data_IF_772525226063
#
_entry.id   IF_772525226063
#
_cell.length_a   1.000
_cell.length_b   1.000
_cell.length_c   1.000
_cell.angle_alpha   90.00
_cell.angle_beta   90.00
_cell.angle_gamma   90.00
#
_symmetry.space_group_name_H-M   'P 1'
#
loop_
_entity.id
_entity.type
_entity.pdbx_description
1 polymer ?
#
# COMPACT_ATOMS: atom_id res chain seq x y z
N UNK A 1 33.98 6.91 -5.49
CA UNK A 1 32.96 6.45 -4.57
C UNK A 1 32.16 5.08 -5.25
N UNK A 2 32.46 4.10 -6.37
CA UNK A 2 32.03 2.94 -6.72
C UNK A 2 31.69 2.05 -5.82
N UNK A 3 32.45 1.19 -4.85
CA UNK A 3 32.24 0.26 -3.47
C UNK A 3 32.03 0.39 -2.47
N UNK A 4 31.50 1.61 -2.08
CA UNK A 4 30.88 2.20 -1.10
C UNK A 4 28.94 2.48 -1.27
N UNK A 5 28.69 2.64 -2.48
CA UNK A 5 27.09 3.09 -3.32
C UNK A 5 27.22 1.43 -3.11
N UNK A 6 27.98 0.42 -3.99
CA UNK A 6 27.38 -0.56 -4.26
C UNK A 6 27.24 -1.64 -3.41
N UNK A 7 28.00 -1.66 -1.52
CA UNK A 7 27.70 -2.50 -0.96
C UNK A 7 26.61 -1.77 -0.43
N UNK A 8 26.03 -0.92 -0.12
CA UNK A 8 24.54 -0.19 0.22
C UNK A 8 23.34 -0.72 -0.81
N UNK A 9 23.66 -0.82 -1.78
CA UNK A 9 22.63 -1.17 -2.77
C UNK A 9 22.55 -2.85 -2.88
N UNK A 10 23.50 -3.83 -2.44
CA UNK A 10 23.87 -4.84 -2.08
C UNK A 10 22.59 -4.99 -0.83
N UNK A 11 22.94 -4.28 0.37
CA UNK A 11 22.53 -4.12 1.79
C UNK A 11 21.06 -4.13 1.92
N UNK A 12 20.36 -3.11 0.67
CA UNK A 12 19.03 -2.87 0.68
C UNK A 12 18.38 -3.46 -0.13
N UNK A 13 19.10 -3.98 -1.17
CA UNK A 13 17.97 -5.39 -2.01
C UNK A 13 18.21 -6.52 -0.76
N UNK A 14 19.35 -7.40 0.03
CA UNK A 14 19.28 -8.17 0.85
C UNK A 14 18.22 -8.31 1.92
N UNK A 15 18.01 -6.93 2.68
CA UNK A 15 17.09 -6.28 3.53
C UNK A 15 15.56 -6.44 2.59
N UNK A 16 15.20 -5.71 1.29
CA UNK A 16 14.37 -6.27 0.47
C UNK A 16 13.96 -7.52 0.50
N UNK A 17 14.94 -8.74 -0.09
CA UNK A 17 14.65 -9.51 0.07
C UNK A 17 14.73 -10.59 1.34
N UNK A 18 15.01 -10.54 2.53
CA UNK A 18 14.76 -10.98 3.87
C UNK A 18 13.08 -10.73 4.07
N UNK A 19 12.85 -9.41 4.04
CA UNK A 19 11.83 -8.77 4.80
C UNK A 19 10.47 -9.92 3.22
N UNK A 20 10.94 -10.05 2.51
CA UNK A 20 9.82 -10.35 0.71
C UNK A 20 9.74 -12.04 1.11
N UNK A 21 10.64 -12.70 2.05
CA UNK A 21 10.76 -14.16 1.82
C UNK A 21 11.13 -14.75 3.49
N UNK A 22 11.08 -14.26 4.60
CA UNK A 22 10.80 -14.52 5.84
C UNK A 22 10.17 -13.38 6.69
N UNK A 23 9.45 -14.13 7.44
CA UNK A 23 8.93 -13.68 8.80
C UNK A 23 10.19 -12.86 9.90
N UNK A 24 10.12 -11.62 10.14
CA UNK A 24 11.30 -11.06 10.54
C UNK A 24 10.37 -10.84 12.12
N UNK A 25 11.87 -10.82 13.22
CA UNK A 25 11.16 -10.93 14.12
C UNK A 25 10.65 -9.25 14.50
N UNK A 26 9.83 -9.02 15.43
CA UNK A 26 9.27 -7.55 15.52
C UNK A 26 10.47 -6.40 16.06
N UNK A 27 11.57 -6.87 16.91
CA UNK A 27 11.75 -6.31 17.38
C UNK A 27 12.85 -5.58 16.62
N UNK A 28 13.57 -6.85 15.43
CA UNK A 28 14.38 -5.82 14.17
C UNK A 28 13.51 -5.11 13.27
N UNK A 29 12.63 -5.13 13.05
CA UNK A 29 11.64 -3.93 12.30
C UNK A 29 11.03 -3.26 12.93
N UNK A 30 10.72 -2.89 13.78
CA UNK A 30 9.65 -1.67 14.52
C UNK A 30 10.16 -0.48 14.18
N UNK A 31 11.59 0.09 14.58
CA UNK A 31 11.61 1.09 14.03
C UNK A 31 12.04 1.61 12.71
N UNK A 32 12.11 0.52 11.92
CA UNK A 32 12.38 0.83 10.26
C UNK A 32 10.73 1.02 9.96
N UNK A 33 9.89 0.62 10.81
CA UNK A 33 8.37 0.90 10.60
C UNK A 33 7.66 1.86 11.23
N UNK A 34 8.36 2.60 11.78
CA UNK A 34 7.80 3.82 12.26
C UNK A 34 6.89 4.97 11.36
N UNK A 35 6.41 6.04 11.68
CA UNK A 35 5.74 6.92 10.85
C UNK A 35 5.82 7.87 11.46
N UNK A 36 6.10 9.11 10.43
CA UNK A 36 5.56 10.34 11.08
C UNK A 36 4.05 10.88 10.71
N UNK A 37 3.33 11.16 11.91
CA UNK A 37 1.79 11.27 11.47
C UNK A 37 1.52 12.64 11.10
N UNK A 38 0.60 13.34 9.36
CA UNK A 38 0.84 14.30 9.14
C UNK A 38 -1.24 14.16 9.33
N UNK A 39 -1.99 15.73 9.53
CA UNK A 39 -3.12 15.55 9.46
C UNK A 39 -3.37 16.83 8.08
N UNK A 40 -3.78 16.35 6.81
CA UNK A 40 -3.46 17.18 5.97
C UNK A 40 -5.41 17.11 5.76
N UNK A 41 -5.42 18.97 5.27
CA UNK A 41 -6.81 19.34 4.96
C UNK A 41 -7.64 18.45 4.13
N UNK A 42 -8.47 17.99 3.72
CA UNK A 42 -9.18 17.47 2.50
C UNK A 42 -10.56 18.67 1.81
N UNK A 43 -10.96 19.47 2.97
CA UNK A 43 -11.90 20.26 2.38
C UNK A 43 -13.15 19.85 1.58
N UNK A 44 -13.96 19.10 2.48
CA UNK A 44 -14.02 19.43 3.79
C UNK A 44 -13.58 17.94 4.63
N UNK A 45 -12.84 18.18 5.96
CA UNK A 45 -12.32 16.99 6.66
C UNK A 45 -10.88 16.67 6.32
N UNK A 46 -10.67 16.13 7.33
CA UNK A 46 -9.61 15.63 7.46
C UNK A 46 -8.78 14.49 6.67
N UNK A 47 -7.36 14.28 6.03
CA UNK A 47 -7.18 13.06 5.47
C UNK A 47 -5.84 13.19 6.45
N UNK A 48 -5.16 11.48 7.08
CA UNK A 48 -4.41 11.07 7.89
C UNK A 48 -3.61 10.80 7.27
N UNK A 49 -2.42 11.16 7.48
CA UNK A 49 -0.75 10.40 6.13
C UNK A 49 0.27 10.03 7.61
N UNK A 50 0.96 8.81 6.74
CA UNK A 50 1.97 8.53 7.94
C UNK A 50 3.16 7.86 7.10
N UNK A 51 3.61 9.64 7.10
CA UNK A 51 5.19 9.31 6.28
C UNK A 51 5.97 8.15 6.97
N UNK A 52 6.47 7.24 6.27
CA UNK A 52 7.25 6.26 6.36
C UNK A 52 8.94 6.82 6.90
N UNK A 53 9.76 6.24 7.53
CA UNK A 53 10.86 6.06 7.81
C UNK A 53 11.67 6.07 5.92
N UNK A 54 12.74 6.70 5.64
CA UNK A 54 13.29 6.70 4.36
C UNK A 54 13.39 5.14 4.04
N UNK A 55 14.04 4.48 4.22
CA UNK A 55 14.73 3.24 4.05
C UNK A 55 13.54 2.65 4.23
N UNK A 56 12.52 2.36 4.90
CA UNK A 56 11.25 1.30 4.49
C UNK A 56 10.54 1.85 3.36
N UNK A 57 10.32 3.37 2.71
CA UNK A 57 9.95 3.74 1.64
C UNK A 57 10.86 3.29 0.52
N UNK A 58 11.81 3.59 0.48
CA UNK A 58 13.15 2.30 -0.30
C UNK A 58 12.44 1.58 -0.66
N UNK A 59 12.96 0.62 0.56
CA UNK A 59 12.04 -1.11 0.13
C UNK A 59 10.72 -1.38 -0.06
N UNK A 60 10.07 -0.73 -0.01
CA UNK A 60 8.33 -0.88 0.30
C UNK A 60 8.69 -0.07 -1.89
N UNK A 61 9.24 1.08 -2.46
CA UNK A 61 9.46 1.46 -3.73
C UNK A 61 10.04 0.08 -4.39
N UNK A 62 10.80 -0.47 -3.96
CA UNK A 62 11.88 -1.49 -4.62
C UNK A 62 10.93 -3.11 -4.91
N UNK A 63 10.22 -3.28 -3.79
CA UNK A 63 9.32 -4.55 -3.55
C UNK A 63 8.22 -4.05 -4.73
N UNK A 64 7.56 -2.63 -4.55
CA UNK A 64 6.35 -2.59 -5.71
C UNK A 64 7.18 -2.52 -6.98
N UNK A 65 8.19 -1.81 -7.42
CA UNK A 65 8.92 -2.08 -8.57
C UNK A 65 8.82 -3.45 -9.41
N UNK A 66 9.35 -4.15 -8.64
CA UNK A 66 9.31 -5.61 -9.02
C UNK A 66 8.50 -6.21 -9.58
N UNK A 67 7.32 -6.12 -8.57
CA UNK A 67 6.07 -6.92 -8.52
C UNK A 67 4.47 -6.53 -8.29
N UNK A 68 4.51 -5.19 -8.85
CA UNK A 68 3.91 -4.74 -9.26
C UNK A 68 2.91 -5.04 -10.51
N UNK A 69 3.26 -5.87 -11.66
CA UNK A 69 3.03 -6.15 -12.72
C UNK A 69 1.54 -7.40 -12.47
N UNK A 70 2.16 -8.10 -11.00
CA UNK A 70 1.81 -9.20 -10.36
C UNK A 70 -0.12 -8.66 -10.55
N UNK A 71 -0.14 -7.42 -9.33
CA UNK A 71 -1.04 -6.54 -8.78
C UNK A 71 -2.05 -6.42 -10.44
N UNK A 72 -1.59 -5.30 -10.97
CA UNK A 72 -2.18 -5.34 -12.57
C UNK A 72 -2.58 -6.43 -13.12
N UNK A 73 -2.36 -7.69 -13.36
CA UNK A 73 -2.47 -8.61 -14.25
C UNK A 73 -3.82 -9.20 -13.31
N UNK A 74 -3.47 -9.35 -12.19
CA UNK A 74 -4.66 -9.92 -11.18
C UNK A 74 -5.98 -8.97 -10.80
N UNK A 75 -5.93 -7.64 -11.30
CA UNK A 75 -6.70 -6.73 -11.35
C UNK A 75 -7.55 -6.63 -13.04
N UNK A 76 -6.74 -6.57 -13.75
CA UNK A 76 -7.21 -6.60 -14.69
C UNK A 76 -7.93 -5.50 -15.11
N UNK A 77 -9.30 -5.46 -15.78
CA UNK A 77 -10.02 -4.11 -16.94
C UNK A 77 -10.85 -4.39 -15.56
N UNK A 78 -11.39 -4.95 -14.41
CA UNK A 78 -12.16 -5.10 -13.40
C UNK A 78 -11.89 -3.86 -12.26
N UNK A 79 -10.69 -3.50 -11.97
CA UNK A 79 -10.27 -2.81 -10.63
C UNK A 79 -8.72 -1.93 -11.46
N UNK A 80 -9.17 -0.81 -11.95
CA UNK A 80 -8.71 0.26 -12.45
C UNK A 80 -7.47 0.61 -11.13
N UNK A 81 -7.69 0.52 -9.91
CA UNK A 81 -6.62 0.95 -8.34
C UNK A 81 -5.37 -0.09 -8.86
N UNK A 82 -5.22 -1.22 -9.70
CA UNK A 82 -4.34 -2.28 -10.21
C UNK A 82 -2.81 -1.47 -11.15
N UNK A 83 -2.88 -0.58 -11.66
CA UNK A 83 -1.83 -0.10 -12.31
C UNK A 83 -2.09 -0.39 -13.35
N UNK A 84 -3.21 -0.81 -14.28
CA UNK A 84 -3.20 -0.58 -15.87
C UNK A 84 -3.03 0.74 -16.63
N UNK A 85 -2.26 0.31 -17.67
CA UNK A 85 -1.45 1.74 -17.99
C UNK A 85 -2.82 2.31 -18.52
N UNK A 86 -3.23 3.66 -18.68
CA UNK A 86 -5.06 4.24 -19.52
C UNK A 86 -5.47 3.84 -18.88
N UNK A 87 -5.92 2.35 -17.59
CA UNK A 87 -7.04 2.28 -17.09
C UNK A 87 -8.23 3.31 -17.12
N UNK A 88 -7.74 4.19 -16.28
CA UNK A 88 -9.18 5.04 -15.99
C UNK A 88 -9.35 5.62 -17.49
N UNK A 89 -8.55 5.91 -18.68
CA UNK A 89 -9.33 6.53 -19.61
C UNK A 89 -9.83 5.35 -20.03
N UNK A 90 -9.32 4.52 -20.40
CA UNK A 90 -10.50 2.87 -21.19
C UNK A 90 -11.34 2.74 -20.17
N UNK A 91 -12.14 2.72 -18.87
CA UNK A 91 -12.86 2.47 -18.07
C UNK A 91 -13.40 3.33 -18.47
N UNK A 92 -13.30 4.31 -18.70
CA UNK A 92 -14.46 5.66 -19.54
C UNK A 92 -14.81 5.77 -20.54
N UNK A 93 -14.14 5.16 -21.35
CA UNK A 93 -14.21 4.59 -22.68
C UNK A 93 -15.22 3.40 -22.44
N UNK A 94 -14.91 2.51 -22.02
CA UNK A 94 -15.93 1.07 -21.51
C UNK A 94 -17.16 1.79 -21.30
N UNK A 95 -17.42 2.27 -20.08
CA UNK A 95 -18.45 2.76 -19.66
C UNK A 95 -19.91 3.55 -20.44
N UNK A 96 -19.25 4.42 -21.32
CA UNK A 96 -19.67 5.03 -22.74
C UNK A 96 -20.11 4.03 -23.91
N UNK A 97 -19.54 3.30 -24.09
CA UNK A 97 -19.85 2.39 -24.94
C UNK A 97 -21.15 1.25 -24.96
N UNK A 98 -20.42 0.99 -23.55
CA UNK A 98 -22.04 -0.14 -23.06
C UNK A 98 -23.29 0.56 -22.94
N UNK A 99 -23.04 1.63 -22.07
CA UNK A 99 -24.09 3.42 -22.30
C UNK A 99 -25.10 3.03 -23.42
N UNK A 100 -24.00 3.35 -24.53
CA UNK A 100 -24.74 3.68 -26.15
C UNK A 100 -24.84 2.88 -26.70
N UNK A 101 -24.82 1.19 -26.49
CA UNK A 101 -25.33 0.40 -26.75
C UNK A 101 -26.46 -0.36 -26.29
N UNK A 102 -26.69 0.19 -25.37
CA UNK A 102 -28.52 -0.05 -24.78
C UNK A 102 -28.31 -1.73 -23.72
N UNK A 103 -27.07 -1.43 -23.20
CA UNK A 103 -26.77 -2.56 -22.44
C UNK A 103 -27.74 -2.70 -21.15
N UNK A 104 -26.55 -1.56 -20.40
CA UNK A 104 -27.43 -1.00 -18.93
C UNK A 104 -28.47 -0.16 -19.05
N UNK A 105 -29.59 -0.78 -17.93
CA UNK A 105 -30.43 -0.23 -17.80
C UNK A 105 -30.55 1.37 -17.04
N UNK A 106 -29.09 0.65 -15.59
CA UNK A 106 -28.99 1.83 -14.37
C UNK A 106 -27.52 1.60 -14.46
N UNK A 107 -27.06 2.78 -13.99
CA UNK A 107 -25.72 3.42 -13.35
C UNK A 107 -26.01 3.46 -12.74
N UNK A 108 -24.88 2.99 -11.47
CA UNK A 108 -24.80 3.26 -9.70
C UNK A 108 -23.07 3.60 -9.62
N UNK A 109 -23.80 4.65 -9.30
CA UNK A 109 -22.11 5.22 -7.99
C UNK A 109 -22.04 4.74 -6.87
N UNK A 110 -20.81 4.19 -6.43
CA UNK A 110 -20.53 3.78 -4.70
C UNK A 110 -19.45 4.40 -4.28
N UNK A 111 -19.66 5.18 -3.45
CA UNK A 111 -18.64 5.59 -2.69
C UNK A 111 -17.92 4.79 -1.03
N UNK A 112 -17.12 4.14 -1.01
CA UNK A 112 -16.79 3.80 -0.04
C UNK A 112 -16.33 4.83 1.00
N UNK A 113 -16.98 4.87 2.43
CA UNK A 113 -16.51 5.56 3.31
C UNK A 113 -15.10 5.54 4.24
N UNK A 114 -13.94 6.72 4.24
CA UNK A 114 -13.14 5.82 4.53
C UNK A 114 -12.22 4.49 4.28
N UNK A 115 -12.19 4.44 3.08
CA UNK A 115 -11.88 2.69 2.48
C UNK A 115 -10.44 2.46 3.35
N UNK A 116 -9.40 3.70 3.16
CA UNK A 116 -7.77 3.07 3.43
C UNK A 116 -7.94 2.70 4.35
N UNK A 117 -8.69 3.64 5.54
CA UNK A 117 -8.41 3.19 7.27
C UNK A 117 -9.29 1.76 7.76
N UNK A 118 -10.80 1.70 7.11
CA UNK A 118 -11.55 0.83 7.39
C UNK A 118 -11.40 -0.37 6.40
N UNK A 119 -10.73 -0.80 5.62
CA UNK A 119 -9.97 -2.08 5.20
C UNK A 119 -9.82 -2.79 6.32
N UNK A 120 -10.86 -3.94 6.25
CA UNK A 120 -10.39 -5.26 7.33
C UNK A 120 -8.91 -5.80 6.50
N UNK A 121 -7.44 -5.26 7.53
CA UNK A 121 -6.24 -5.84 7.17
C UNK A 121 -5.69 -7.41 6.90
N UNK A 122 -6.65 -7.82 8.04
CA UNK A 122 -6.07 -9.68 8.07
C UNK A 122 -6.69 -9.86 6.25
N UNK A 123 -7.68 -9.87 5.95
CA UNK A 123 -9.01 -10.29 4.76
C UNK A 123 -7.62 -10.08 3.47
N UNK A 124 -6.78 -8.54 3.74
CA UNK A 124 -6.55 -7.80 3.07
C UNK A 124 -5.16 -8.90 2.88
N UNK A 125 -4.31 -9.10 3.92
CA UNK A 125 -2.88 -9.67 4.15
C UNK A 125 -3.32 -11.14 3.52
N UNK A 126 -4.33 -11.88 3.81
CA UNK A 126 -5.14 -12.92 3.42
C UNK A 126 -5.04 -12.71 1.74
N UNK A 127 -5.36 -11.95 1.33
CA UNK A 127 -5.61 -12.12 -0.21
C UNK A 127 -4.63 -11.59 -0.88
N UNK A 128 -3.56 -10.84 -0.48
CA UNK A 128 -2.19 -10.61 -0.93
C UNK A 128 -1.73 -11.47 -0.81
N UNK A 129 -1.49 -12.73 -0.02
CA UNK A 129 -1.26 -13.70 0.23
C UNK A 129 -1.43 -14.66 -1.02
N UNK A 130 -2.68 -14.93 -1.44
CA UNK A 130 -3.15 -15.68 -2.49
C UNK A 130 -2.49 -15.41 -4.12
N UNK A 131 -3.46 -13.99 -4.22
CA UNK A 131 -3.04 -12.86 -5.37
C UNK A 131 -1.76 -12.22 -5.86
N UNK A 132 -1.45 -12.19 -4.93
CA UNK A 132 0.12 -11.25 -4.66
C UNK A 132 1.35 -11.91 -4.06
N UNK A 133 1.46 -13.39 -4.13
CA UNK A 133 2.59 -14.10 -2.68
C UNK A 133 3.76 -13.53 -2.99
N UNK A 134 4.19 -12.70 -3.83
CA UNK A 134 6.04 -12.37 -4.11
C UNK A 134 5.59 -11.04 -3.35
N UNK A 135 4.85 -10.40 -3.13
CA UNK A 135 5.12 -9.16 -2.15
C UNK A 135 4.29 -9.96 -0.71
N UNK A 136 3.93 -10.48 -0.01
CA UNK A 136 2.63 -11.08 0.51
C UNK A 136 3.68 -11.01 1.89
N UNK A 137 4.35 -11.19 2.31
CA UNK A 137 5.69 -11.32 3.31
C UNK A 137 5.97 -10.14 3.57
N UNK A 138 5.95 -9.31 2.43
CA UNK A 138 6.96 -7.86 3.04
C UNK A 138 5.59 -7.07 3.61
N UNK A 139 4.60 -7.53 3.19
CA UNK A 139 3.09 -6.87 3.60
C UNK A 139 3.05 -7.60 4.96
N UNK A 140 2.71 -8.48 5.15
CA UNK A 140 2.80 -9.28 6.15
C UNK A 140 4.01 -8.75 7.74
N UNK A 141 5.26 -8.54 7.27
CA UNK A 141 6.15 -8.12 8.02
C UNK A 141 5.58 -6.49 8.15
N UNK A 142 4.87 -5.61 7.42
CA UNK A 142 4.98 -4.45 7.32
C UNK A 142 3.48 -3.66 8.10
N UNK A 143 2.77 -5.09 8.19
CA UNK A 143 1.21 -4.40 8.77
C UNK A 143 0.70 -5.53 9.80
N UNK A 144 1.58 -6.60 9.90
CA UNK A 144 1.24 -7.57 11.58
C UNK A 144 1.30 -7.07 12.85
N UNK A 145 1.73 -5.72 13.13
CA UNK A 145 1.91 -5.38 14.07
C UNK A 145 1.21 -3.54 14.45
N UNK A 146 1.47 -3.48 15.21
CA UNK A 146 1.32 -1.43 15.50
C UNK A 146 2.50 -0.51 15.06
N UNK A 147 2.29 0.36 13.86
CA UNK A 147 2.74 1.07 13.85
C UNK A 147 3.20 2.05 15.07
N UNK A 148 4.47 2.81 15.59
CA UNK A 148 4.75 3.68 16.21
C UNK A 148 4.81 5.17 15.26
N UNK A 149 3.42 5.76 15.89
CA UNK A 149 3.13 6.91 14.83
C UNK A 149 3.46 8.43 16.12
N UNK A 150 4.67 8.98 14.97
CA UNK A 150 5.04 10.51 15.95
C UNK A 150 4.27 11.79 15.49
N UNK A 151 3.49 12.19 16.72
CA UNK A 151 2.92 13.46 15.56
C UNK A 151 3.14 14.92 16.66
N UNK A 152 3.81 15.96 16.14
CA UNK A 152 4.50 16.81 16.36
C UNK A 152 3.42 17.35 17.38
N UNK A 153 3.91 17.92 18.71
CA UNK A 153 3.58 18.11 19.99
C UNK A 153 2.80 17.20 21.12
N UNK A 154 2.93 15.65 20.38
CA UNK A 154 2.19 14.79 21.36
C UNK A 154 3.85 14.11 21.64
N UNK A 155 3.09 13.58 23.78
CA UNK A 155 4.39 13.42 24.65
C UNK A 155 4.87 11.80 24.18
N UNK A 156 4.18 11.05 23.41
CA UNK A 156 4.29 9.23 23.26
C UNK A 156 3.66 9.25 21.72
N UNK A 157 4.55 8.36 21.24
CA UNK A 157 3.70 7.93 19.85
C UNK A 157 2.43 7.24 19.85
N UNK A 158 1.69 7.68 18.61
CA UNK A 158 0.27 7.45 19.07
C UNK A 158 0.32 5.69 18.49
N UNK A 159 -0.21 4.52 18.93
CA UNK A 159 0.08 3.07 18.58
C UNK A 159 -1.30 3.34 17.57
N UNK A 160 -1.23 2.44 16.20
CA UNK A 160 -2.07 2.11 15.44
C UNK A 160 -2.24 0.95 15.61
N UNK A 161 -2.95 0.67 16.75
CA UNK A 161 -3.49 -0.78 17.15
C UNK A 161 -4.52 -1.22 16.56
N UNK A 162 -5.49 -0.32 15.57
CA UNK A 162 -6.46 -0.95 15.02
C UNK A 162 -6.31 -1.88 13.88
N UNK A 163 -6.92 -2.98 13.61
CA UNK A 163 -6.65 -3.62 12.94
C UNK A 163 -6.94 -3.67 11.38
N UNK A 164 -7.39 -2.49 11.22
CA UNK A 164 -8.02 -1.73 9.99
C UNK A 164 -6.85 -1.02 9.20
N UNK A 165 -7.21 -0.77 8.06
CA UNK A 165 -6.49 -0.18 6.98
C UNK A 165 -5.09 -0.19 6.60
N UNK A 166 -4.82 0.64 5.48
CA UNK A 166 -2.97 0.67 5.25
C UNK A 166 -3.02 1.93 5.45
N UNK A 167 -1.29 2.29 5.23
CA UNK A 167 -1.04 3.25 5.76
C UNK A 167 -1.43 4.74 4.66
N UNK A 168 -2.01 5.60 4.50
CA UNK A 168 -1.76 6.47 3.31
C UNK A 168 -0.58 7.60 3.65
N UNK A 169 0.38 7.10 2.50
CA UNK A 169 2.25 7.68 2.28
C UNK A 169 2.44 6.51 2.43
N UNK A 170 2.64 5.20 2.35
CA UNK A 170 3.07 3.74 2.00
C UNK A 170 3.18 3.68 0.38
N UNK A 171 4.31 3.73 -0.02
CA UNK A 171 4.21 2.81 -1.20
C UNK A 171 3.44 2.10 -1.61
N UNK A 172 3.12 0.91 -0.96
CA UNK A 172 2.53 -0.48 -1.38
C UNK A 172 0.94 -0.03 -0.44
N UNK A 173 0.71 0.76 -0.36
CA UNK A 173 -0.82 1.14 0.42
C UNK A 173 -1.84 1.05 -0.71
N UNK A 174 -1.66 1.61 -1.83
CA UNK A 174 -2.57 1.72 -2.64
C UNK A 174 -2.64 0.18 -3.56
N UNK A 175 -1.55 -0.34 -4.03
CA UNK A 175 -1.22 -1.89 -4.43
C UNK A 175 -1.89 -3.29 -3.40
N UNK A 176 -2.31 -2.63 -2.20
CA UNK A 176 -2.71 -3.36 -1.14
C UNK A 176 -3.74 -3.21 -1.04
N UNK A 177 -4.61 -2.40 -1.62
CA UNK A 177 -6.07 -2.04 -1.41
C UNK A 177 -6.45 -1.99 -2.92
N UNK A 178 -5.48 -2.49 -3.93
CA UNK A 178 -6.27 -2.77 -5.52
C UNK A 178 -6.78 -4.43 -5.12
#
# INVERSE_FOLDING_TARGET
HGKASERLEEAVADLATKMSNEVMEWSDISALLARRGLMLDKKPGLRPIGVGEVLQRILAKLVAWVTKGDVTQESGADNLAGGLKSGIEGGVHAMKELWADGGPEVIVLVDASNAFNSLDRQAALWNCRILWSRASLFLFNTYRGYARIFVKGVAQPVLSISNEGTTQGDPLAMLMYA
#
